data_IF_530837651110
#
_entry.id   IF_530837651110
#
_cell.length_a   1.000
_cell.length_b   1.000
_cell.length_c   1.000
_cell.angle_alpha   90.00
_cell.angle_beta   90.00
_cell.angle_gamma   90.00
#
_symmetry.space_group_name_H-M   'P 1'
#
loop_
_entity.id
_entity.type
_entity.pdbx_description
1 polymer ?
#
# COMPACT_ATOMS: atom_id res chain seq x y z
N UNK A 1 -10.97 -28.53 14.08
CA UNK A 1 -11.55 -27.73 12.78
C UNK A 1 -11.66 -26.84 13.68
N UNK A 2 -10.83 -25.76 13.57
CA UNK A 2 -11.27 -24.47 14.06
C UNK A 2 -11.70 -23.50 12.96
N UNK A 3 -12.87 -23.18 13.58
CA UNK A 3 -14.16 -22.44 12.56
C UNK A 3 -13.32 -21.10 12.72
N UNK A 4 -12.54 -20.18 11.28
CA UNK A 4 -12.15 -19.12 11.30
C UNK A 4 -12.82 -17.92 12.09
N UNK A 5 -12.08 -17.42 12.85
CA UNK A 5 -12.40 -16.30 13.86
C UNK A 5 -12.93 -15.12 12.95
N UNK A 6 -14.19 -14.93 11.43
CA UNK A 6 -14.62 -13.99 11.20
C UNK A 6 -14.95 -13.21 11.77
N UNK A 7 -15.06 -13.11 13.66
CA UNK A 7 -15.51 -11.89 14.04
C UNK A 7 -14.95 -10.68 15.00
N UNK A 8 -13.78 -10.90 14.24
CA UNK A 8 -12.83 -9.48 14.23
C UNK A 8 -13.30 -8.50 13.57
N UNK A 9 -14.09 -7.50 14.13
CA UNK A 9 -14.55 -6.01 14.10
C UNK A 9 -13.64 -5.03 14.56
N UNK A 10 -13.66 -3.91 13.66
CA UNK A 10 -12.79 -2.74 14.00
C UNK A 10 -13.50 -1.86 14.34
N UNK A 11 -14.47 -0.61 14.90
CA UNK A 11 -15.68 0.21 14.93
C UNK A 11 -16.83 -0.57 14.43
N UNK A 12 -16.96 -1.91 14.25
CA UNK A 12 -18.08 -2.36 13.48
C UNK A 12 -17.83 -2.91 11.98
N UNK A 13 -16.93 -2.63 11.88
CA UNK A 13 -16.27 -2.94 10.46
C UNK A 13 -15.60 -4.10 10.38
N UNK A 14 -15.40 -4.91 9.25
CA UNK A 14 -14.41 -6.16 8.71
C UNK A 14 -13.25 -5.06 8.46
N UNK A 15 -11.80 -5.24 8.52
CA UNK A 15 -10.37 -5.45 7.98
C UNK A 15 -10.65 -6.03 7.44
N UNK A 16 -10.04 -5.48 5.77
CA UNK A 16 -9.36 -6.47 4.90
C UNK A 16 -8.28 -6.04 4.17
N UNK A 17 -7.47 -6.87 4.52
CA UNK A 17 -5.41 -6.10 3.92
C UNK A 17 -5.86 -6.78 2.53
N UNK A 18 -5.33 -6.15 1.48
CA UNK A 18 -5.40 -7.03 0.18
C UNK A 18 -3.50 -6.40 -0.27
N UNK A 19 -3.15 -7.25 -1.10
CA UNK A 19 -1.96 -7.18 -1.64
C UNK A 19 -1.65 -7.99 -3.12
N UNK A 20 -1.17 -6.94 -4.30
CA UNK A 20 -1.39 -7.25 -5.45
C UNK A 20 0.15 -8.04 -5.22
N UNK A 21 -0.10 -9.34 -5.13
CA UNK A 21 1.50 -10.26 -4.48
C UNK A 21 2.30 -11.13 -5.84
N UNK A 22 3.49 -10.87 -5.90
CA UNK A 22 4.37 -11.42 -7.06
C UNK A 22 5.55 -11.15 -6.60
N UNK A 23 6.46 -10.65 -5.50
CA UNK A 23 7.95 -10.59 -5.71
C UNK A 23 8.10 -11.19 -3.96
N UNK A 24 8.77 -12.89 -3.88
CA UNK A 24 9.35 -13.07 -2.62
C UNK A 24 9.78 -12.08 -1.89
N UNK A 25 10.79 -11.27 -2.24
CA UNK A 25 11.94 -10.98 -1.58
C UNK A 25 11.35 -9.88 -0.98
N UNK A 26 9.85 -9.21 -1.17
CA UNK A 26 9.13 -8.28 -0.87
C UNK A 26 8.34 -8.15 0.27
N UNK A 27 7.85 -9.68 -0.22
CA UNK A 27 7.03 -10.26 0.53
C UNK A 27 7.42 -10.73 1.81
N UNK A 28 8.45 -11.28 1.91
CA UNK A 28 9.05 -11.34 3.10
C UNK A 28 9.01 -10.67 4.32
N UNK A 29 9.46 -9.46 3.75
CA UNK A 29 9.12 -8.24 4.81
C UNK A 29 7.83 -7.95 5.14
N UNK A 30 7.17 -7.38 4.01
CA UNK A 30 6.16 -7.48 3.97
C UNK A 30 4.82 -7.87 5.37
N UNK A 31 4.85 -9.36 5.11
CA UNK A 31 4.28 -9.85 5.76
C UNK A 31 4.35 -10.23 7.45
N UNK A 32 5.78 -9.97 7.63
CA UNK A 32 6.16 -9.75 8.92
C UNK A 32 5.25 -8.39 9.52
N UNK A 33 4.76 -7.50 8.91
CA UNK A 33 4.44 -6.15 9.08
C UNK A 33 3.21 -6.67 9.47
N UNK A 34 2.27 -6.72 8.56
CA UNK A 34 1.28 -7.74 8.24
C UNK A 34 0.56 -8.64 9.43
N UNK A 35 1.21 -9.46 10.11
CA UNK A 35 0.95 -10.51 10.83
C UNK A 35 1.45 -9.75 12.28
N UNK A 36 2.33 -8.53 12.54
CA UNK A 36 2.18 -7.51 13.89
C UNK A 36 0.42 -7.17 13.88
N UNK A 37 0.04 -6.35 12.61
CA UNK A 37 -1.31 -5.59 12.81
C UNK A 37 -2.16 -7.22 12.81
N UNK A 38 -2.13 -8.23 12.60
CA UNK A 38 -3.43 -8.83 12.87
C UNK A 38 -4.03 -9.58 14.18
N UNK A 39 -4.00 -8.38 15.15
CA UNK A 39 -5.07 -8.30 15.86
C UNK A 39 -6.12 -7.36 15.17
N UNK A 40 -5.81 -6.80 14.61
CA UNK A 40 -6.72 -5.79 14.30
C UNK A 40 -7.71 -6.15 12.88
N UNK A 41 -7.03 -6.85 11.57
CA UNK A 41 -7.34 -7.19 10.71
C UNK A 41 -8.15 -8.60 10.30
N UNK A 42 -9.25 -8.64 10.03
CA UNK A 42 -10.36 -9.66 10.04
C UNK A 42 -9.56 -10.54 8.78
N UNK A 43 -9.25 -10.32 7.80
CA UNK A 43 -8.62 -11.30 6.97
C UNK A 43 -7.28 -10.63 6.13
N UNK A 44 -6.99 -11.34 5.84
CA UNK A 44 -5.20 -10.73 4.75
C UNK A 44 -5.49 -11.86 3.22
N UNK A 45 -5.94 -10.93 2.27
CA UNK A 45 -6.19 -12.09 0.37
C UNK A 45 -4.79 -11.07 -0.01
N UNK A 46 -3.94 -12.29 -0.33
CA UNK A 46 -3.04 -12.49 -1.85
C UNK A 46 -3.91 -12.47 -2.92
N UNK A 47 -3.52 -11.42 -3.50
CA UNK A 47 -3.96 -11.22 -5.24
C UNK A 47 -2.81 -12.08 -5.65
N UNK A 48 -3.03 -13.31 -6.33
CA UNK A 48 -1.46 -13.67 -7.03
C UNK A 48 -1.59 -12.93 -8.21
N UNK A 49 -0.75 -12.46 -8.46
CA UNK A 49 -0.42 -11.29 -9.19
C UNK A 49 1.03 -11.77 -10.11
N UNK A 50 1.34 -12.88 -10.18
CA UNK A 50 2.59 -13.69 -10.69
C UNK A 50 2.68 -15.34 -11.66
N UNK A 51 3.19 -15.38 -12.41
CA UNK A 51 3.60 -16.42 -12.67
C UNK A 51 4.86 -17.49 -12.71
N UNK A 52 5.67 -16.74 -11.73
CA UNK A 52 6.92 -16.93 -11.09
C UNK A 52 6.29 -17.85 -9.80
N UNK A 53 6.50 -19.69 -10.28
CA UNK A 53 6.44 -20.76 -9.28
C UNK A 53 6.86 -20.68 -7.93
N UNK A 54 7.95 -20.31 -7.54
CA UNK A 54 8.40 -19.83 -6.75
C UNK A 54 7.87 -18.52 -5.97
N UNK A 55 7.47 -17.97 -6.14
CA UNK A 55 6.18 -16.63 -5.34
C UNK A 55 5.60 -17.37 -5.28
N UNK A 56 4.85 -18.18 -5.98
CA UNK A 56 3.13 -18.74 -5.83
C UNK A 56 3.33 -19.38 -4.65
N UNK A 57 4.40 -20.53 -4.70
CA UNK A 57 5.09 -21.75 -3.46
C UNK A 57 4.90 -20.68 -2.01
N UNK A 58 5.70 -19.54 -2.00
CA UNK A 58 5.79 -18.98 -0.87
C UNK A 58 4.53 -18.64 -0.44
N UNK A 59 3.60 -17.69 -1.27
CA UNK A 59 2.09 -17.47 -0.60
C UNK A 59 1.52 -18.29 -0.41
N UNK A 60 1.34 -19.69 -1.01
CA UNK A 60 0.69 -21.35 -0.46
C UNK A 60 1.12 -21.62 0.90
N UNK A 61 2.77 -21.38 1.13
CA UNK A 61 3.62 -21.70 2.52
C UNK A 61 2.66 -20.51 3.76
N UNK A 62 3.03 -19.64 3.14
CA UNK A 62 2.53 -18.84 4.36
C UNK A 62 1.47 -18.69 4.76
N UNK A 63 0.26 -19.27 3.29
CA UNK A 63 -1.46 -19.14 3.55
C UNK A 63 -1.23 -20.14 4.65
N UNK A 64 -0.41 -21.78 4.40
CA UNK A 64 -0.78 -22.73 5.01
C UNK A 64 -0.68 -22.67 6.40
N UNK A 65 0.71 -21.77 7.03
CA UNK A 65 1.14 -21.37 8.59
C UNK A 65 0.10 -20.49 8.69
N UNK A 66 -0.63 -19.49 8.34
CA UNK A 66 -1.98 -18.75 8.77
C UNK A 66 -3.11 -19.00 7.80
N UNK A 67 -3.58 -20.44 7.94
CA UNK A 67 -4.88 -20.26 7.18
C UNK A 67 -5.97 -20.08 7.87
N UNK A 68 -5.96 -19.52 8.91
CA UNK A 68 -7.34 -18.69 9.78
C UNK A 68 -7.36 -17.21 9.25
N UNK A 69 -6.32 -16.74 8.69
CA UNK A 69 -6.40 -15.26 8.16
C UNK A 69 -6.16 -15.12 7.05
N UNK A 70 -5.49 -15.88 5.86
CA UNK A 70 -4.59 -15.52 4.68
C UNK A 70 -5.56 -16.47 3.91
N UNK A 71 -5.98 -15.77 3.08
CA UNK A 71 -6.72 -16.79 1.83
C UNK A 71 -5.74 -15.71 0.32
N UNK A 72 -5.76 -16.99 -0.70
CA UNK A 72 -5.26 -16.35 -1.52
C UNK A 72 -6.22 -16.40 -2.80
N UNK A 73 -6.21 -15.32 -3.64
CA UNK A 73 -7.63 -14.75 -4.36
C UNK A 73 -6.16 -14.75 -5.88
N UNK A 74 -7.59 -15.62 -6.94
CA UNK A 74 -6.40 -15.60 -8.42
C UNK A 74 -7.62 -14.98 -9.04
N UNK A 75 -6.60 -14.60 -10.18
CA UNK A 75 -7.23 -14.05 -11.76
C UNK A 75 -8.54 -14.90 -12.14
N UNK A 76 -9.78 -14.55 -12.74
CA UNK A 76 -10.94 -15.07 -13.42
C UNK A 76 -10.06 -15.83 -14.17
N UNK A 77 -10.69 -17.47 -14.41
CA UNK A 77 -10.20 -17.95 -15.38
C UNK A 77 -10.44 -17.31 -17.20
N UNK A 78 -9.24 -18.09 -17.22
CA UNK A 78 -9.12 -17.12 -18.80
C UNK A 78 -8.21 -16.02 -19.17
N UNK A 79 -7.70 -15.18 -17.79
CA UNK A 79 -7.07 -14.27 -17.98
C UNK A 79 -5.46 -14.66 -17.84
N UNK A 80 -4.98 -14.32 -18.23
CA UNK A 80 -3.35 -14.58 -18.02
C UNK A 80 -2.61 -13.36 -17.32
N UNK A 81 -1.82 -13.17 -15.68
CA UNK A 81 -1.34 -12.58 -15.79
C UNK A 81 -0.30 -11.48 -16.25
N UNK A 82 -0.52 -10.19 -16.31
CA UNK A 82 0.16 -9.53 -17.27
C UNK A 82 0.42 -7.86 -16.29
N UNK A 83 1.09 -8.34 -15.72
CA UNK A 83 1.68 -6.97 -14.98
C UNK A 83 0.72 -6.21 -14.20
N UNK A 84 0.96 -5.07 -13.83
CA UNK A 84 0.06 -3.78 -13.15
C UNK A 84 -1.79 -4.34 -14.20
N UNK A 85 -1.66 -5.10 -14.96
CA UNK A 85 -2.60 -4.44 -16.21
C UNK A 85 -3.50 -5.59 -16.02
N UNK A 86 -3.61 -6.52 -15.02
CA UNK A 86 -4.17 -7.32 -14.31
C UNK A 86 -5.49 -6.95 -13.02
N UNK A 87 -4.13 -6.65 -12.27
CA UNK A 87 -4.58 -6.27 -11.13
C UNK A 87 -5.87 -5.95 -10.59
N UNK A 88 -6.51 -4.86 -12.09
CA UNK A 88 -8.15 -4.28 -11.99
C UNK A 88 -9.03 -4.95 -11.88
N UNK A 89 -8.87 -6.60 -11.76
CA UNK A 89 -9.88 -7.85 -12.04
C UNK A 89 -10.27 -8.20 -10.60
N UNK A 90 -9.16 -7.89 -9.49
CA UNK A 90 -9.56 -7.82 -8.56
C UNK A 90 -10.27 -7.02 -7.38
N UNK A 91 -10.12 -6.36 -7.52
CA UNK A 91 -10.92 -5.06 -7.18
C UNK A 91 -12.84 -5.77 -6.99
N UNK A 92 -13.19 -6.21 -7.79
CA UNK A 92 -14.73 -7.02 -7.92
C UNK A 92 -15.09 -7.76 -6.90
N UNK A 93 -14.16 -8.49 -5.94
CA UNK A 93 -14.00 -8.82 -4.63
C UNK A 93 -13.89 -8.32 -3.85
N UNK A 94 -14.24 -6.60 -3.67
CA UNK A 94 -13.34 -5.92 -2.64
C UNK A 94 -15.03 -4.70 -2.23
N UNK A 95 -15.91 -5.40 -2.46
CA UNK A 95 -17.58 -4.58 -2.38
C UNK A 95 -18.29 -4.88 -1.10
N UNK A 96 -17.86 -5.72 -0.38
CA UNK A 96 -18.61 -5.48 0.88
C UNK A 96 -18.68 -4.48 2.06
N UNK A 97 -19.97 -3.99 2.06
CA UNK A 97 -20.25 -3.21 2.20
C UNK A 97 -20.40 -2.48 3.82
N UNK A 98 -19.95 -4.11 4.86
CA UNK A 98 -19.51 -3.84 5.74
C UNK A 98 -17.92 -3.69 6.21
N UNK A 99 -17.45 -3.84 5.22
CA UNK A 99 -15.93 -3.66 4.92
C UNK A 99 -15.13 -2.45 5.01
N UNK A 100 -13.90 -2.32 5.66
CA UNK A 100 -12.97 -1.45 5.03
C UNK A 100 -11.69 -2.20 4.30
N UNK A 101 -11.61 -2.28 3.42
CA UNK A 101 -10.20 -2.45 2.60
C UNK A 101 -9.03 -1.68 2.55
N UNK A 102 -7.80 -2.18 2.93
CA UNK A 102 -6.61 -1.74 2.82
C UNK A 102 -5.61 -2.28 1.97
N UNK A 103 -5.08 -1.67 1.06
CA UNK A 103 -4.04 -2.23 0.39
C UNK A 103 -3.02 -1.81 0.47
N UNK A 104 -1.66 -2.91 0.54
CA UNK A 104 -0.31 -2.38 0.33
C UNK A 104 0.20 -3.51 -0.99
N UNK A 105 0.94 -2.81 -1.51
CA UNK A 105 1.89 -3.07 -2.78
C UNK A 105 2.77 -3.86 -1.75
N UNK A 106 3.54 -5.11 -2.36
CA UNK A 106 4.38 -6.22 -2.26
C UNK A 106 5.72 -5.65 -1.58
N UNK A 107 5.57 -4.26 -2.46
CA UNK A 107 7.07 -3.73 -1.92
C UNK A 107 6.80 -2.49 -1.01
N UNK A 108 5.98 -2.58 -0.15
CA UNK A 108 6.07 -2.03 0.98
C UNK A 108 6.75 -2.63 2.41
N UNK A 109 7.91 -1.94 1.87
CA UNK A 109 8.87 -3.05 2.75
C UNK A 109 9.01 -2.28 4.54
N UNK A 110 8.92 -1.60 4.90
CA UNK A 110 8.58 -0.86 6.88
C UNK A 110 6.79 -0.17 6.60
N UNK A 111 6.48 -0.37 7.54
CA UNK A 111 5.09 -0.37 7.88
C UNK A 111 5.13 0.36 9.69
N UNK A 112 4.65 1.35 9.86
CA UNK A 112 4.50 1.86 11.47
C UNK A 112 3.51 1.07 12.19
N UNK A 113 3.74 1.73 13.39
CA UNK A 113 2.76 0.47 14.47
C UNK A 113 1.65 0.38 14.89
N UNK A 114 0.78 -0.42 15.17
CA UNK A 114 -0.30 -0.90 15.33
C UNK A 114 -1.35 0.25 15.89
N UNK A 115 -0.56 1.17 17.20
CA UNK A 115 -1.74 2.22 17.14
C UNK A 115 -1.85 3.22 15.75
N UNK A 116 -0.97 3.89 15.10
CA UNK A 116 -0.93 4.93 13.91
C UNK A 116 -2.14 3.86 13.20
N UNK A 117 -1.42 2.61 12.87
CA UNK A 117 -2.65 1.96 11.80
C UNK A 117 -4.21 1.94 12.22
N UNK A 118 -3.99 1.31 13.74
CA UNK A 118 -5.50 1.73 14.12
C UNK A 118 -6.28 3.29 13.83
N UNK A 119 -5.56 4.61 14.02
CA UNK A 119 -5.89 5.69 13.66
C UNK A 119 -6.19 5.93 12.47
N UNK A 120 -5.28 5.43 11.60
CA UNK A 120 -5.65 5.30 10.01
C UNK A 120 -7.02 4.49 9.69
N UNK A 121 -7.52 3.45 10.57
CA UNK A 121 -8.80 3.20 9.98
C UNK A 121 -9.90 3.46 10.52
N UNK A 122 -9.59 4.10 12.03
CA UNK A 122 -10.68 5.02 12.59
C UNK A 122 -11.08 6.22 11.54
N UNK A 123 -10.15 6.65 11.29
CA UNK A 123 -10.04 8.00 10.19
C UNK A 123 -11.09 7.62 8.85
N UNK A 124 -10.54 6.23 8.57
CA UNK A 124 -10.86 5.86 6.92
C UNK A 124 -12.73 5.96 7.31
N UNK A 125 -13.16 5.25 8.82
CA UNK A 125 -14.38 4.71 9.37
C UNK A 125 -15.03 6.05 9.59
N UNK A 126 -14.52 6.84 9.85
CA UNK A 126 -15.12 8.46 10.27
C UNK A 126 -15.24 9.98 9.28
N UNK A 127 -14.47 9.47 8.34
CA UNK A 127 -14.48 10.37 6.58
C UNK A 127 -14.93 9.47 5.97
N UNK A 128 -16.14 9.08 5.42
CA UNK A 128 -16.80 8.62 4.47
C UNK A 128 -16.58 9.62 3.53
N UNK A 129 -16.90 10.74 3.05
CA UNK A 129 -16.85 11.47 2.10
C UNK A 129 -15.29 11.74 1.36
N UNK A 130 -14.50 10.87 1.54
CA UNK A 130 -13.52 10.79 0.83
C UNK A 130 -13.26 9.61 0.30
N UNK A 131 -12.93 9.32 -0.87
CA UNK A 131 -13.57 7.83 -1.98
C UNK A 131 -12.22 7.54 -1.43
N UNK A 132 -10.85 7.60 -1.76
CA UNK A 132 -9.85 6.68 -0.84
C UNK A 132 -9.44 7.56 0.07
N UNK A 133 -8.72 7.08 1.22
CA UNK A 133 -7.70 7.46 2.28
C UNK A 133 -6.39 7.10 2.23
N UNK A 134 -5.01 7.75 1.37
CA UNK A 134 -4.18 7.01 1.33
C UNK A 134 -3.15 7.10 3.30
N UNK A 135 -2.23 6.55 2.91
CA UNK A 135 -1.00 6.20 4.15
C UNK A 135 -0.25 7.41 3.36
N UNK A 136 0.52 7.70 4.95
CA UNK A 136 1.44 8.54 4.52
C UNK A 136 3.17 7.75 3.86
N UNK A 137 3.28 8.25 2.34
CA UNK A 137 4.21 6.85 1.98
C UNK A 137 5.14 7.74 1.40
N UNK A 138 6.14 7.00 1.97
CA UNK A 138 7.45 7.60 2.04
C UNK A 138 8.09 6.96 0.41
N UNK A 139 8.78 7.54 -0.36
CA UNK A 139 8.99 7.45 -1.86
C UNK A 139 8.00 7.12 -2.52
N UNK A 140 7.31 8.31 -2.64
CA UNK A 140 6.00 8.01 -3.42
C UNK A 140 6.25 9.79 -4.12
N UNK A 141 5.72 9.98 -5.38
CA UNK A 141 6.25 10.94 -6.00
C UNK A 141 5.46 12.03 -5.14
N UNK A 142 4.46 12.60 -5.04
CA UNK A 142 3.59 13.73 -4.45
C UNK A 142 3.77 13.59 -3.34
N UNK A 143 3.60 12.33 -2.76
CA UNK A 143 4.02 12.39 -0.73
C UNK A 143 5.43 13.12 -0.53
N UNK A 144 6.56 12.75 -1.70
CA UNK A 144 7.45 13.02 -1.67
C UNK A 144 8.09 14.24 -1.73
N UNK A 145 7.10 15.06 -2.81
CA UNK A 145 7.10 16.44 -2.70
C UNK A 145 6.74 17.17 -1.71
N UNK A 146 5.54 16.58 -0.75
CA UNK A 146 5.18 17.16 0.38
C UNK A 146 6.24 16.93 2.04
N UNK A 147 6.48 15.87 1.85
CA UNK A 147 7.85 15.43 2.87
C UNK A 147 8.93 16.39 2.60
N UNK A 148 9.46 17.13 1.37
CA UNK A 148 10.52 18.00 1.02
C UNK A 148 10.03 19.06 1.36
N UNK A 149 9.23 19.53 1.53
CA UNK A 149 8.06 21.20 1.71
C UNK A 149 7.82 20.84 2.99
N UNK A 150 7.80 19.62 4.07
CA UNK A 150 7.82 19.74 5.28
C UNK A 150 9.14 19.65 6.09
N UNK A 151 10.11 19.59 5.12
CA UNK A 151 11.46 19.42 5.49
C UNK A 151 12.02 17.87 6.19
N UNK A 152 11.04 17.19 6.19
CA UNK A 152 11.12 15.54 6.72
C UNK A 152 12.06 15.24 5.86
N UNK A 153 12.52 15.02 4.32
CA UNK A 153 13.20 14.81 3.43
C UNK A 153 14.15 15.68 3.12
N UNK A 154 15.68 15.16 2.93
CA UNK A 154 16.47 16.49 2.01
C UNK A 154 16.00 16.39 0.97
N UNK A 155 16.71 17.85 0.41
CA UNK A 155 16.80 17.91 -0.95
C UNK A 155 18.10 18.05 -1.95
N UNK A 156 18.95 17.32 -1.43
CA UNK A 156 20.38 17.44 -2.19
C UNK A 156 20.62 16.71 -3.15
N UNK A 157 19.53 15.78 -3.27
CA UNK A 157 19.28 14.66 -4.89
C UNK A 157 18.25 15.24 -5.43
N UNK A 158 17.69 16.53 -5.28
CA UNK A 158 16.86 16.79 -5.60
C UNK A 158 15.85 17.46 -5.25
N UNK A 159 14.57 17.66 -6.31
CA UNK A 159 13.26 18.73 -5.58
C UNK A 159 12.45 17.43 -6.36
N UNK A 160 11.29 16.49 -5.54
CA UNK A 160 10.12 15.87 -6.55
C UNK A 160 9.35 17.48 -6.61
N UNK A 161 8.49 17.04 -8.05
CA UNK A 161 7.30 18.11 -7.99
C UNK A 161 6.26 17.74 -7.86
N UNK A 162 5.35 18.15 -7.76
CA UNK A 162 3.69 17.84 -7.37
C UNK A 162 2.96 16.99 -8.42
N UNK A 163 3.34 15.75 -8.77
CA UNK A 163 3.03 15.08 -10.19
C UNK A 163 3.32 13.35 -10.05
N UNK A 164 2.12 12.30 -10.37
CA UNK A 164 2.27 10.78 -9.86
C UNK A 164 3.88 10.85 -10.60
N UNK A 165 4.08 11.24 -11.79
CA UNK A 165 5.19 10.58 -12.93
C UNK A 165 6.42 11.75 -12.78
N UNK A 166 6.71 12.04 -11.84
CA UNK A 166 7.42 12.96 -11.99
C UNK A 166 9.32 12.58 -12.07
N UNK A 167 9.77 13.19 -12.66
CA UNK A 167 11.32 12.76 -13.03
C UNK A 167 12.19 12.56 -11.93
N UNK A 168 12.11 12.82 -11.26
CA UNK A 168 12.82 12.65 -9.69
C UNK A 168 12.13 11.79 -9.05
N UNK A 169 11.15 12.57 -8.31
CA UNK A 169 9.86 11.64 -7.43
C UNK A 169 9.61 10.24 -7.46
N UNK A 170 9.67 9.70 -9.14
CA UNK A 170 9.12 8.76 -9.64
C UNK A 170 10.04 7.74 -10.26
N UNK A 171 11.13 8.73 -11.16
CA UNK A 171 12.05 7.97 -12.23
C UNK A 171 13.73 8.09 -11.43
N UNK A 172 13.79 8.82 -10.57
CA UNK A 172 15.36 8.86 -10.61
C UNK A 172 15.59 7.65 -8.74
N UNK A 173 16.76 6.64 -9.65
CA UNK A 173 16.34 5.70 -8.43
C UNK A 173 17.78 6.37 -7.49
N UNK A 174 18.84 7.57 -7.75
CA UNK A 174 19.54 8.23 -7.00
C UNK A 174 18.96 8.39 -6.41
N UNK A 175 18.29 8.96 -6.49
CA UNK A 175 17.03 9.52 -5.42
C UNK A 175 16.67 8.96 -4.38
N UNK A 176 15.81 7.89 -4.78
CA UNK A 176 15.20 7.05 -4.21
C UNK A 176 16.22 6.01 -2.89
N UNK A 177 17.30 6.11 -3.42
CA UNK A 177 18.23 5.45 -2.73
C UNK A 177 18.80 6.34 -1.84
N UNK A 178 18.94 7.53 -1.92
CA UNK A 178 18.62 8.55 -0.71
C UNK A 178 17.47 8.59 0.29
N UNK A 179 16.81 8.79 0.00
CA UNK A 179 15.21 8.59 0.45
C UNK A 179 15.39 7.43 1.64
N UNK A 180 15.87 6.23 0.96
CA UNK A 180 15.76 4.70 1.87
C UNK A 180 17.23 4.87 2.86
N UNK A 181 18.38 5.52 2.21
CA UNK A 181 19.58 5.63 3.73
C UNK A 181 18.90 7.20 4.91
N UNK A 182 18.05 7.74 4.06
CA UNK A 182 17.78 8.64 5.39
C UNK A 182 16.21 7.61 6.15
N UNK A 183 15.62 7.09 6.02
CA UNK A 183 14.95 6.04 6.38
C UNK A 183 15.96 5.17 7.77
N UNK A 184 17.00 4.33 6.98
CA UNK A 184 18.19 3.48 7.40
C UNK A 184 18.96 4.30 8.91
N UNK A 185 19.32 5.44 8.19
CA UNK A 185 19.99 6.05 9.42
C UNK A 185 19.02 6.80 10.67
N UNK A 186 18.04 7.28 10.47
CA UNK A 186 17.27 7.50 11.08
C UNK A 186 16.08 5.85 12.09
N UNK A 187 17.50 5.16 12.42
CA UNK A 187 16.46 3.38 12.49
C UNK A 187 15.16 3.23 12.42
N UNK A 188 14.76 3.48 11.37
CA UNK A 188 13.24 3.14 10.72
C UNK A 188 12.07 4.05 11.81
N UNK A 189 12.94 5.17 12.46
CA UNK A 189 11.71 5.64 13.34
C UNK A 189 10.46 6.91 12.15
N UNK A 190 9.26 6.30 12.00
CA UNK A 190 8.74 6.56 10.99
C UNK A 190 7.81 7.91 11.72
N UNK A 191 7.85 8.57 13.42
CA UNK A 191 6.85 8.84 13.89
C UNK A 191 6.94 10.44 13.00
N UNK A 192 8.35 10.85 12.29
CA UNK A 192 8.68 12.08 11.99
C UNK A 192 7.91 11.88 10.84
N UNK A 193 7.81 11.65 10.20
CA UNK A 193 6.43 11.45 9.25
C UNK A 193 4.96 12.03 9.23
N UNK A 194 4.69 11.23 10.93
CA UNK A 194 3.48 11.34 10.83
C UNK A 194 3.25 13.04 12.22
N UNK A 195 3.97 13.81 11.59
CA UNK A 195 4.13 15.37 12.18
C UNK A 195 3.17 15.97 11.05
N UNK A 196 3.10 15.32 9.56
CA UNK A 196 2.14 15.80 8.47
C UNK A 196 1.19 15.75 8.79
N UNK A 197 0.60 17.30 8.14
CA UNK A 197 -1.28 17.43 8.17
C UNK A 197 -1.78 16.67 7.06
N UNK A 198 -3.00 16.15 7.38
CA UNK A 198 -3.71 15.63 6.43
C UNK A 198 -4.03 16.55 5.13
N UNK A 199 -3.83 16.04 3.51
CA UNK A 199 -3.48 16.72 2.83
C UNK A 199 -4.75 16.14 1.70
N UNK A 200 -6.02 17.21 0.96
CA UNK A 200 -6.37 16.92 0.27
C UNK A 200 -6.33 17.22 -0.82
N UNK A 201 -6.55 15.65 -1.71
CA UNK A 201 -6.45 15.87 -2.98
C UNK A 201 -7.53 16.62 -3.29
N UNK A 202 -7.21 17.93 -4.01
CA UNK A 202 -8.47 18.75 -4.44
C UNK A 202 -8.56 19.07 -6.21
N UNK A 203 -7.53 18.47 -6.76
CA UNK A 203 -7.62 19.08 -8.49
C UNK A 203 -8.41 17.30 -8.96
N UNK A 204 -8.22 16.13 -7.99
CA UNK A 204 -8.53 14.71 -8.25
C UNK A 204 -6.98 14.24 -8.49
N UNK A 205 -5.91 14.72 -7.96
CA UNK A 205 -4.56 14.37 -8.30
C UNK A 205 -4.48 12.62 -8.78
N UNK A 206 -3.58 12.14 -9.53
CA UNK A 206 -2.96 10.94 -9.78
C UNK A 206 -2.12 10.52 -9.14
N UNK A 207 -2.13 9.90 -7.90
CA UNK A 207 -1.02 9.73 -6.95
C UNK A 207 -1.03 7.86 -7.00
N UNK A 208 0.47 7.26 -7.05
CA UNK A 208 0.16 6.12 -6.84
C UNK A 208 -0.02 5.52 -5.66
N UNK A 209 -0.97 4.57 -5.92
CA UNK A 209 -2.15 3.64 -4.61
C UNK A 209 -1.25 2.50 -3.98
N UNK A 210 0.30 2.81 -3.68
CA UNK A 210 1.17 2.13 -3.20
C UNK A 210 0.33 1.37 -1.71
N UNK A 211 -0.39 2.10 -0.90
CA UNK A 211 -0.98 2.27 0.34
C UNK A 211 -2.20 3.09 0.49
N UNK A 212 -3.06 2.53 0.24
CA UNK A 212 -4.80 3.01 0.87
C UNK A 212 -5.26 2.21 1.00
N UNK A 213 -6.76 2.97 1.50
CA UNK A 213 -7.78 2.10 1.93
C UNK A 213 -9.01 3.28 1.33
N UNK A 214 -10.02 1.91 1.46
CA UNK A 214 -11.22 2.31 0.81
C UNK A 214 -12.30 1.73 1.35
N UNK A 215 -13.73 2.03 1.61
CA UNK A 215 -15.18 1.29 2.24
C UNK A 215 -15.74 0.80 0.68
N UNK A 216 -16.05 -1.04 1.25
CA UNK A 216 -16.36 -1.83 0.50
C UNK A 216 -17.57 -1.02 -0.28
N UNK A 217 -18.27 -0.45 0.59
CA UNK A 217 -19.98 0.22 0.36
C UNK A 217 -19.26 1.51 -1.33
N UNK A 218 -18.51 2.13 -1.57
CA UNK A 218 -18.06 2.89 -2.37
C UNK A 218 -17.95 2.33 -3.94
N UNK A 219 -17.15 0.96 -3.55
CA UNK A 219 -16.48 0.71 -5.00
C UNK A 219 -17.67 -1.00 -5.16
N UNK A 220 -18.70 -1.32 -4.43
CA UNK A 220 -19.83 -1.80 -4.76
C UNK A 220 -21.01 -0.88 -5.86
N UNK A 221 -20.81 0.17 -5.29
CA UNK A 221 -21.59 1.65 -6.03
C UNK A 221 -21.52 1.46 -7.76
N UNK A 222 -19.89 0.34 -8.11
CA UNK A 222 -19.72 0.71 -9.58
C UNK A 222 -19.30 -1.14 -9.83
N UNK A 223 -19.80 -1.99 -9.16
CA UNK A 223 -19.24 -3.46 -8.90
C UNK A 223 -18.18 -3.85 -8.59
N UNK A 224 -17.28 -2.80 -8.52
CA UNK A 224 -15.36 -3.05 -8.70
C UNK A 224 -15.04 -2.85 -9.81
N UNK A 225 -15.25 -2.28 -10.41
CA UNK A 225 -14.75 -2.62 -12.32
C UNK A 225 -14.65 -1.48 -12.30
N UNK A 226 -12.85 -2.26 -12.53
CA UNK A 226 -11.98 -1.02 -12.39
C UNK A 226 -11.21 -1.25 -14.06
N UNK A 227 -11.26 -0.27 -14.57
CA UNK A 227 -10.88 -0.23 -16.08
C UNK A 227 -9.96 1.10 -16.88
N UNK A 228 -8.97 0.20 -17.64
CA UNK A 228 -7.44 0.73 -18.00
C UNK A 228 -6.70 0.68 -17.12
N UNK A 229 -5.87 1.93 -16.69
CA UNK A 229 -4.55 2.06 -16.25
C UNK A 229 -5.13 1.88 -14.50
N UNK A 230 -5.19 1.03 -13.46
CA UNK A 230 -5.70 1.08 -12.12
C UNK A 230 -5.69 2.32 -11.39
N UNK A 231 -4.53 2.59 -11.88
CA UNK A 231 -4.06 3.55 -10.76
C UNK A 231 -4.66 5.12 -11.20
N UNK A 232 -4.37 5.44 -12.31
CA UNK A 232 -5.23 6.60 -12.88
C UNK A 232 -7.25 5.85 -12.44
N UNK A 233 -7.67 5.30 -13.19
CA UNK A 233 -8.80 4.82 -12.84
C UNK A 233 -9.36 5.30 -11.58
N UNK A 234 -8.99 4.66 -9.71
CA UNK A 234 -9.15 4.84 -8.91
C UNK A 234 -8.92 5.93 -7.82
N UNK A 235 -7.37 6.63 -8.63
CA UNK A 235 -6.81 7.88 -7.98
C UNK A 235 -7.51 8.91 -8.43
N UNK A 236 -7.80 8.83 -9.94
CA UNK A 236 -7.97 10.62 -10.30
C UNK A 236 -9.26 10.43 -11.11
N UNK A 237 -10.14 9.56 -11.73
CA UNK A 237 -11.09 9.54 -12.83
C UNK A 237 -12.11 9.01 -12.01
N UNK A 238 -12.63 8.25 -11.19
CA UNK A 238 -13.84 8.03 -10.46
C UNK A 238 -13.39 8.65 -9.43
N UNK A 239 -12.49 9.20 -8.59
CA UNK A 239 -13.31 10.23 -7.76
C UNK A 239 -13.42 11.84 -8.31
N UNK A 240 -13.31 11.70 -9.63
CA UNK A 240 -13.69 13.24 -10.03
C UNK A 240 -14.90 13.16 -10.72
N UNK A 241 -15.18 11.59 -11.40
CA UNK A 241 -16.44 11.38 -11.78
C UNK A 241 -17.89 11.25 -10.87
N UNK A 242 -17.10 10.98 -9.14
CA UNK A 242 -18.28 10.80 -8.23
C UNK A 242 -18.12 11.88 -7.63
N UNK A 243 -17.34 12.94 -8.02
CA UNK A 243 -16.94 14.30 -7.23
C UNK A 243 -16.48 13.98 -5.56
N UNK A 244 -16.23 13.23 -5.19
CA UNK A 244 -15.33 13.38 -3.77
C UNK A 244 -14.16 13.10 -3.82
N UNK A 245 -13.08 13.98 -3.26
CA UNK A 245 -11.86 14.03 -3.33
C UNK A 245 -10.92 12.99 -2.66
N UNK A 246 -9.99 12.25 -2.86
CA UNK A 246 -9.31 11.19 -1.66
C UNK A 246 -8.08 12.52 -0.98
N UNK A 247 -7.45 11.83 0.18
CA UNK A 247 -7.24 12.84 1.02
C UNK A 247 -6.04 11.28 1.60
N UNK A 248 -5.04 12.17 1.86
CA UNK A 248 -3.83 11.60 2.73
C UNK A 248 -3.67 12.07 3.89
N UNK A 249 -3.52 10.49 4.69
CA UNK A 249 -3.60 10.65 6.10
C UNK A 249 -2.01 10.90 6.50
N UNK A 250 -2.13 11.93 7.48
CA UNK A 250 -0.45 12.09 7.33
C UNK A 250 -0.28 11.56 8.75
N UNK A 251 -0.93 10.80 9.71
CA UNK A 251 -0.67 10.41 10.80
C UNK A 251 -0.77 8.47 10.74
N UNK A 252 -0.14 8.30 9.60
CA UNK A 252 0.02 6.92 9.44
C UNK A 252 1.05 6.64 8.42
N UNK A 253 2.28 6.19 8.43
CA UNK A 253 3.05 6.39 7.60
C UNK A 253 3.80 4.36 6.99
N UNK A 254 3.77 4.66 5.61
CA UNK A 254 4.82 3.50 5.34
C UNK A 254 5.57 3.72 4.26
N UNK A 255 6.56 2.64 3.80
CA UNK A 255 7.80 2.69 3.12
C UNK A 255 7.57 2.40 1.38
N UNK A 256 7.49 2.35 0.00
CA UNK A 256 7.37 2.02 -0.52
C UNK A 256 9.15 1.80 -0.86
N UNK A 257 9.17 1.02 -1.50
CA UNK A 257 10.92 0.05 -1.72
C UNK A 257 10.93 0.97 -3.25
N UNK A 258 10.60 0.72 -4.66
CA UNK A 258 10.98 1.15 -5.67
C UNK A 258 10.21 1.35 -6.61
N UNK A 259 10.05 2.26 -7.46
CA UNK A 259 8.79 2.36 -9.14
C UNK A 259 9.80 1.76 -9.77
N UNK A 260 9.04 1.03 -10.85
CA UNK A 260 9.85 0.13 -12.03
C UNK A 260 11.31 1.31 -12.81
N UNK A 261 11.04 2.43 -12.74
CA UNK A 261 12.15 3.19 -13.28
C UNK A 261 13.09 2.77 -12.44
N UNK A 262 12.75 3.14 -10.87
CA UNK A 262 14.41 3.24 -9.43
C UNK A 262 14.59 2.21 -9.75
N UNK A 263 14.10 0.91 -9.57
CA UNK A 263 14.07 -0.31 -8.88
C UNK A 263 15.48 -0.51 -10.16
N UNK A 264 16.89 -0.55 -10.73
CA UNK A 264 17.44 -0.53 -11.25
C UNK A 264 18.71 -0.34 -10.45
N UNK A 265 18.34 0.47 -10.11
CA UNK A 265 19.51 1.73 -9.52
C UNK A 265 19.76 1.01 -7.93
N UNK A 266 18.11 1.19 -7.52
CA UNK A 266 18.07 0.48 -5.82
C UNK A 266 18.54 -0.77 -5.56
N UNK A 267 18.08 -1.90 -6.18
CA UNK A 267 18.95 -3.02 -6.48
C UNK A 267 20.34 -3.48 -6.39
N UNK A 268 20.84 -2.31 -7.13
CA UNK A 268 22.58 -2.46 -7.25
C UNK A 268 23.22 -2.15 -5.55
N UNK A 269 22.47 -1.64 -4.40
CA UNK A 269 22.74 -1.55 -3.28
C UNK A 269 22.05 -2.62 -2.71
N UNK A 270 22.47 -4.02 -2.25
CA UNK A 270 21.83 -4.96 -1.51
C UNK A 270 22.02 -4.93 -0.07
N UNK A 271 22.23 -3.50 0.11
CA UNK A 271 22.34 -3.16 1.64
C UNK A 271 20.88 -2.41 2.33
N UNK A 272 20.35 -1.77 1.50
CA UNK A 272 18.98 -1.44 1.52
C UNK A 272 18.06 -2.06 1.95
N UNK A 273 17.84 -3.42 1.08
CA UNK A 273 16.70 -4.42 1.13
C UNK A 273 16.92 -5.31 2.30
N UNK A 274 18.55 -5.70 2.65
CA UNK A 274 18.95 -6.64 3.76
C UNK A 274 18.33 -6.15 5.23
N UNK A 275 18.49 -4.24 5.08
CA UNK A 275 18.27 -3.48 5.99
C UNK A 275 16.96 -3.70 6.78
N UNK A 276 15.75 -3.51 5.78
CA UNK A 276 15.06 -3.37 5.63
C UNK A 276 14.28 -4.96 6.45
N UNK A 277 14.64 -6.45 5.48
CA UNK A 277 14.61 -7.53 6.21
C UNK A 277 15.17 -7.61 7.21
N UNK A 278 16.40 -7.04 8.20
CA UNK A 278 16.49 -7.11 9.18
C UNK A 278 15.96 -6.70 10.50
N UNK A 279 15.44 -5.06 9.86
CA UNK A 279 13.92 -4.36 10.91
C UNK A 279 13.39 -5.45 10.85
N UNK A 280 12.22 -5.86 9.98
CA UNK A 280 11.07 -6.54 9.69
C UNK A 280 11.53 -7.83 10.64
N UNK A 281 12.62 -8.76 10.89
CA UNK A 281 12.55 -9.70 11.82
C UNK A 281 12.80 -9.15 13.27
N UNK A 282 12.77 -8.12 13.83
CA UNK A 282 12.96 -7.63 15.03
C UNK A 282 11.86 -6.74 15.87
N UNK A 283 10.51 -7.24 14.57
CA UNK A 283 9.35 -6.65 15.68
C UNK A 283 8.51 -7.20 15.71
#
# INVERSE_FOLDING_TARGET
MTTPTHDRLFMGKKIVVVTPAGRKQYMEILFKYILRLKPVITEYRLWVNTNVIADINYMKEFQQENSDFVTLEYLPSGISVSGNSTICHFFKNCCESDTVYVRFDDDVVCIDDMPAFCEYLKYRIEHPEYFLVYANIVNNAILTYLHQRYGLLDTTKGFSGYRCMDDIGWNCGDFALNIHKQVIQRNFDLTIFNTMNNWILLNFERVSINAISWLGEEFANFNGIVIGDEEQFISSEKPKNLNKCNIIFGGFTCVHYAFYPQRPLVDRDPSILKAYLERSQSI
#
